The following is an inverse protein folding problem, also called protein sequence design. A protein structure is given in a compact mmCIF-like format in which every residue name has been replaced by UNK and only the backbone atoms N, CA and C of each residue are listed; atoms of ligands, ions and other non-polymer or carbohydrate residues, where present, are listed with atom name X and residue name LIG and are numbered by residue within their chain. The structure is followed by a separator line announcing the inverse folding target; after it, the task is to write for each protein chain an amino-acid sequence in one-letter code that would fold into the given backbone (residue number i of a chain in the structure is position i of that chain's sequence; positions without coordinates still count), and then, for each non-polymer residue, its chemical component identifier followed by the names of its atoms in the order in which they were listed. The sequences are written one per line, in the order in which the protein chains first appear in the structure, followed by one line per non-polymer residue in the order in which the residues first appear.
data_IF_874560301700
#
_entry.id   IF_874560301700
#
_cell.length_a   1.000
_cell.length_b   1.000
_cell.length_c   1.000
_cell.angle_alpha   90.00
_cell.angle_beta   90.00
_cell.angle_gamma   90.00
#
_symmetry.space_group_name_H-M   'P 1'
#
loop_
_entity.id
_entity.type
_entity.pdbx_description
1 polymer ?
#
# COMPACT_ATOMS: atom_id res chain seq x y z
N UNK A 1 0.57 -8.51 11.08
CA UNK A 1 -0.02 -8.38 9.85
C UNK A 1 -1.17 -9.06 10.25
N UNK A 2 -2.60 -8.22 9.65
CA UNK A 2 -3.70 -9.32 10.07
C UNK A 2 -3.97 -10.32 8.77
N UNK A 3 -4.91 -10.74 8.76
CA UNK A 3 -5.54 -12.03 7.88
C UNK A 3 -5.32 -11.28 6.45
N UNK A 4 -5.53 -9.95 6.18
CA UNK A 4 -5.68 -9.59 4.79
C UNK A 4 -4.22 -9.08 3.94
N UNK A 5 -3.45 -8.58 5.02
CA UNK A 5 -2.43 -8.04 4.53
C UNK A 5 -1.37 -9.43 4.93
N UNK A 6 -1.21 -10.28 5.29
CA UNK A 6 -0.43 -11.99 5.16
C UNK A 6 -1.55 -12.44 4.12
N UNK A 7 -2.69 -12.73 3.60
CA UNK A 7 -2.88 -13.14 2.37
C UNK A 7 -2.32 -12.18 1.24
N UNK A 8 -2.44 -11.13 0.78
CA UNK A 8 -1.68 -10.29 0.16
C UNK A 8 0.06 -10.26 0.20
N UNK A 9 0.50 -10.26 1.11
CA UNK A 9 1.56 -10.62 1.05
C UNK A 9 2.40 -11.69 0.54
N UNK A 10 1.50 -12.96 0.86
CA UNK A 10 1.39 -14.49 0.33
C UNK A 10 1.41 -14.10 -1.57
N UNK A 11 0.53 -13.54 -1.83
CA UNK A 11 0.29 -13.46 -2.94
C UNK A 11 1.53 -12.91 -3.81
N UNK A 12 1.82 -11.63 -3.17
CA UNK A 12 3.05 -11.19 -3.91
C UNK A 12 4.40 -11.70 -3.42
N UNK A 13 4.66 -12.78 -2.41
CA UNK A 13 5.71 -13.47 -2.30
C UNK A 13 5.83 -14.47 -3.17
N UNK A 14 4.56 -14.71 -3.40
CA UNK A 14 4.01 -16.37 -4.72
C UNK A 14 4.15 -15.92 -6.08
N UNK A 15 3.96 -14.61 -6.81
CA UNK A 15 4.24 -14.15 -7.44
C UNK A 15 5.84 -13.61 -7.93
N UNK A 16 6.50 -13.57 -8.74
CA UNK A 16 7.28 -13.65 -9.38
C UNK A 16 8.43 -12.23 -8.66
N UNK A 17 7.85 -11.55 -7.46
CA UNK A 17 8.17 -10.50 -7.22
C UNK A 17 8.72 -10.21 -5.95
N UNK A 18 8.96 -11.80 -5.16
CA UNK A 18 9.44 -11.60 -3.79
C UNK A 18 10.58 -11.02 -3.38
N UNK A 19 11.70 -10.90 -4.30
CA UNK A 19 12.79 -10.08 -4.72
C UNK A 19 12.90 -8.67 -4.43
N UNK A 20 11.80 -8.07 -5.11
CA UNK A 20 11.37 -6.51 -5.12
C UNK A 20 10.06 -5.81 -4.08
N UNK A 21 9.68 -7.27 -3.02
CA UNK A 21 8.83 -6.35 -2.74
C UNK A 21 8.78 -6.20 -0.92
N UNK A 22 8.24 -5.07 -0.72
CA UNK A 22 8.72 -4.07 0.47
C UNK A 22 7.36 -4.69 1.21
N UNK A 23 7.38 -4.94 2.49
CA UNK A 23 5.86 -4.89 3.00
C UNK A 23 5.86 -3.62 4.13
N UNK A 24 5.24 -3.06 4.49
CA UNK A 24 4.73 -2.01 5.34
C UNK A 24 6.43 -0.76 5.39
N UNK A 25 7.18 -0.59 4.15
CA UNK A 25 8.02 -0.11 4.11
C UNK A 25 7.73 1.61 5.06
N UNK A 26 8.94 2.09 5.49
CA UNK A 26 8.78 3.06 6.25
C UNK A 26 8.15 4.56 5.09
N UNK A 27 7.84 5.57 5.79
CA UNK A 27 7.59 6.80 5.22
C UNK A 27 8.39 7.58 6.07
N UNK A 28 8.38 8.94 5.67
CA UNK A 28 9.08 9.83 6.19
C UNK A 28 9.30 10.06 7.75
N UNK A 29 8.24 9.56 8.57
CA UNK A 29 8.31 9.75 9.96
C UNK A 29 8.64 8.02 10.18
N UNK A 30 9.89 7.31 10.96
CA UNK A 30 9.88 6.42 11.43
C UNK A 30 8.91 5.75 12.10
N UNK A 31 8.19 6.62 12.90
CA UNK A 31 6.79 5.84 12.77
C UNK A 31 5.22 5.58 12.40
N UNK A 32 5.88 6.31 11.39
CA UNK A 32 4.47 6.23 10.23
C UNK A 32 5.54 4.75 8.75
N UNK A 33 4.32 4.18 8.10
CA UNK A 33 4.65 3.39 7.54
C UNK A 33 4.03 3.82 6.04
N UNK A 34 4.78 3.89 4.99
CA UNK A 34 4.47 4.16 3.53
C UNK A 34 3.46 3.72 2.49
N UNK A 35 3.13 2.62 2.79
CA UNK A 35 1.96 1.76 2.21
C UNK A 35 2.29 0.39 3.03
N UNK A 36 0.98 -0.39 2.61
CA UNK A 36 1.00 -1.45 3.15
C UNK A 36 1.89 -2.69 2.27
N UNK A 37 2.03 -2.45 0.75
CA UNK A 37 3.01 -3.17 0.16
C UNK A 37 3.77 -2.60 -1.04
N UNK A 38 4.89 -2.47 -1.26
CA UNK A 38 5.07 -1.52 -2.34
C UNK A 38 6.32 -2.57 -3.10
N UNK A 39 6.03 -2.69 -4.11
CA UNK A 39 6.97 -3.34 -5.41
C UNK A 39 7.61 -2.22 -6.19
N UNK A 40 9.09 -2.61 -6.60
CA UNK A 40 10.19 -1.34 -7.22
C UNK A 40 10.41 -2.43 -8.39
N UNK A 41 9.96 -2.71 -9.31
CA UNK A 41 10.83 -3.52 -10.59
C UNK A 41 11.04 -2.13 -11.75
N UNK A 42 12.42 -1.78 -11.92
CA UNK A 42 12.49 -0.89 -13.16
C UNK A 42 12.12 -0.74 -14.26
N UNK A 43 11.13 -0.26 -14.96
CA UNK A 43 10.69 0.94 -14.20
C UNK A 43 9.52 1.59 -13.60
N UNK A 44 8.83 0.13 -13.07
CA UNK A 44 7.51 0.42 -12.50
C UNK A 44 7.72 0.11 -10.82
N UNK A 45 6.83 1.48 -10.35
CA UNK A 45 6.65 1.18 -8.49
C UNK A 45 5.39 0.59 -8.53
N UNK A 46 4.81 -0.26 -7.45
CA UNK A 46 4.12 -0.38 -7.34
C UNK A 46 3.23 -0.18 -6.11
N UNK A 47 2.06 0.64 -5.83
CA UNK A 47 1.91 1.21 -4.12
C UNK A 47 0.58 0.37 -3.87
N UNK A 48 0.52 -0.63 -3.26
CA UNK A 48 -0.62 -1.66 -2.66
C UNK A 48 -1.20 -0.57 -1.12
N UNK A 49 -2.45 -0.41 -1.42
CA UNK A 49 -2.66 -0.35 -0.20
C UNK A 49 -4.38 -1.01 0.40
N UNK A 50 -4.19 -2.27 1.50
CA UNK A 50 -5.19 -3.40 1.20
C UNK A 50 -5.81 -2.78 2.84
N UNK A 51 -6.90 -3.11 2.84
CA UNK A 51 -8.32 -2.69 4.25
C UNK A 51 -8.91 -4.08 3.79
N UNK A 52 -9.37 -4.14 5.51
CA UNK A 52 -9.82 -5.24 5.82
C UNK A 52 -11.65 -4.42 6.54
N UNK A 53 -12.34 -4.36 6.17
CA UNK A 53 -13.01 -3.37 6.43
C UNK A 53 -14.59 -4.17 6.78
N UNK A 54 -15.07 -4.57 7.61
CA UNK A 54 -16.93 -5.47 7.58
C UNK A 54 -17.47 -4.66 7.36
N UNK A 55 -18.94 -4.62 6.67
CA UNK A 55 -19.59 -3.86 6.69
C UNK A 55 -20.32 -4.17 8.26
N UNK A 56 -20.62 -2.81 9.24
CA UNK A 56 -21.05 -3.21 10.30
C UNK A 56 -23.10 -3.32 10.43
N UNK A 57 -23.16 -4.14 11.23
CA UNK A 57 -24.59 -5.54 10.87
C UNK A 57 -26.00 -4.94 11.53
N UNK A 58 -25.40 -3.23 12.08
CA UNK A 58 -26.57 -2.41 12.36
C UNK A 58 -26.98 -0.92 11.70
N UNK A 59 -28.25 -0.45 11.76
CA UNK A 59 -28.54 0.86 11.10
C UNK A 59 -28.79 0.72 9.43
N UNK A 60 -29.00 1.76 9.27
CA UNK A 60 -29.14 1.85 7.89
C UNK A 60 -28.23 1.58 6.57
N UNK A 61 -28.96 0.73 5.50
CA UNK A 61 -27.52 0.25 5.08
C UNK A 61 -27.46 1.24 3.59
N UNK A 62 -27.85 2.08 3.60
CA UNK A 62 -27.03 3.20 2.63
C UNK A 62 -26.18 4.06 3.33
N UNK A 63 -26.35 4.26 4.77
CA UNK A 63 -25.30 5.11 5.80
C UNK A 63 -24.39 3.67 5.88
N UNK A 64 -24.59 3.08 6.08
CA UNK A 64 -23.50 1.71 5.98
C UNK A 64 -22.47 1.39 5.29
N UNK A 65 -23.05 1.70 3.61
CA UNK A 65 -22.25 1.50 2.69
C UNK A 65 -21.75 2.97 2.55
N UNK A 66 -21.98 4.04 2.97
CA UNK A 66 -21.26 5.24 2.68
C UNK A 66 -20.06 5.66 3.52
N UNK A 67 -19.88 4.52 4.89
CA UNK A 67 -18.93 4.52 5.89
C UNK A 67 -18.35 3.46 5.20
N UNK A 68 -18.50 2.59 4.97
CA UNK A 68 -17.67 1.87 4.53
C UNK A 68 -16.92 2.06 3.02
N UNK A 69 -17.43 2.62 2.09
CA UNK A 69 -17.36 3.69 1.03
C UNK A 69 -15.73 4.13 1.55
N UNK A 70 -15.90 5.80 2.30
CA UNK A 70 -14.92 6.12 3.17
C UNK A 70 -13.83 5.77 3.14
N UNK A 71 -14.49 4.64 4.51
CA UNK A 71 -13.03 4.08 5.07
C UNK A 71 -12.44 2.88 4.31
N UNK A 72 -12.86 2.67 3.30
CA UNK A 72 -12.43 1.14 2.46
C UNK A 72 -11.50 1.88 1.40
N UNK A 73 -12.14 2.42 0.50
CA UNK A 73 -11.85 3.32 -1.00
C UNK A 73 -10.93 4.69 -0.72
N UNK A 74 -11.99 5.46 0.27
CA UNK A 74 -11.57 7.03 -0.17
C UNK A 74 -10.15 7.10 0.85
N UNK A 75 -9.74 6.92 2.05
CA UNK A 75 -9.05 6.40 2.69
C UNK A 75 -8.15 6.00 2.20
N UNK A 76 -7.70 4.63 1.00
CA UNK A 76 -7.00 3.73 0.86
C UNK A 76 -6.38 4.75 -0.08
N UNK A 77 -7.09 5.74 -0.97
CA UNK A 77 -6.94 6.26 -1.86
C UNK A 77 -5.81 7.65 -1.66
N UNK A 78 -6.37 8.18 -0.45
CA UNK A 78 -5.60 8.81 0.40
C UNK A 78 -4.12 8.42 0.54
N UNK A 79 -3.95 7.44 1.52
CA UNK A 79 -2.63 6.80 1.65
C UNK A 79 -1.98 6.41 0.11
N UNK A 80 -2.84 5.87 -0.32
CA UNK A 80 -1.62 5.70 -1.94
C UNK A 80 -1.10 7.07 -2.68
N UNK A 81 -1.70 8.24 -2.74
CA UNK A 81 -1.53 9.29 -3.12
C UNK A 81 -0.28 9.61 -2.16
N UNK A 82 -0.44 9.79 -0.98
CA UNK A 82 0.57 10.07 0.23
C UNK A 82 2.38 9.54 0.37
N UNK A 83 1.73 8.01 -0.53
CA UNK A 83 2.67 7.00 -0.57
C UNK A 83 3.45 7.39 -1.52
N UNK A 84 2.92 7.92 -3.19
CA UNK A 84 3.26 8.35 -4.15
C UNK A 84 4.05 9.44 -3.78
N UNK A 85 3.45 10.63 -3.58
CA UNK A 85 4.33 11.77 -3.35
C UNK A 85 5.61 11.56 -2.54
N UNK A 86 5.53 10.64 -1.55
CA UNK A 86 6.85 10.33 -1.02
C UNK A 86 7.57 9.81 -1.71
N UNK A 87 7.22 8.37 -2.47
CA UNK A 87 8.40 8.27 -4.00
C UNK A 87 9.07 8.86 -4.35
N UNK A 88 8.03 10.11 -4.60
CA UNK A 88 8.89 10.94 -5.64
C UNK A 88 10.12 12.18 -4.78
N UNK A 89 9.66 12.46 -3.60
CA UNK A 89 10.89 12.76 -2.94
C UNK A 89 11.73 11.94 -2.19
N UNK A 90 11.82 10.92 -2.17
CA UNK A 90 12.69 10.30 -2.09
C UNK A 90 13.75 9.18 -3.05
N UNK A 91 14.77 8.80 -2.46
CA UNK A 91 15.93 8.33 -3.59
C UNK A 91 15.88 6.17 -3.49
N UNK A 92 15.45 6.07 -2.77
CA UNK A 92 15.75 4.63 -2.05
C UNK A 92 14.31 4.31 -1.23
N UNK A 93 13.67 2.92 -1.46
CA UNK A 93 13.12 2.43 -0.40
C UNK A 93 13.91 2.04 0.99
N UNK A 94 13.10 2.73 2.07
CA UNK A 94 13.21 2.36 3.59
C UNK A 94 12.56 1.11 4.23
N UNK A 95 13.15 -0.13 4.50
CA UNK A 95 12.97 -0.85 4.78
C UNK A 95 11.89 -0.79 6.45
N UNK A 96 11.02 -1.61 7.04
CA UNK A 96 10.32 -1.58 8.15
C UNK A 96 11.62 -1.63 9.41
N UNK A 97 12.53 -2.08 9.01
CA UNK A 97 13.28 -2.28 9.88
C UNK A 97 14.36 -0.88 9.92
N UNK A 98 14.18 0.00 8.57
CA UNK A 98 14.94 1.14 8.66
C UNK A 98 16.24 0.72 7.60
N UNK A 99 16.34 -0.22 7.07
CA UNK A 99 17.21 -0.28 6.21
C UNK A 99 17.24 0.06 4.91
N UNK A 100 18.12 0.41 4.28
CA UNK A 100 18.01 1.35 2.91
C UNK A 100 17.72 -0.07 1.97
N UNK A 101 16.73 -0.18 1.14
CA UNK A 101 15.98 -0.82 0.47
C UNK A 101 16.75 -0.64 -1.51
N UNK A 102 16.23 -1.09 -2.14
CA UNK A 102 16.55 -0.69 -3.44
C UNK A 102 15.98 1.27 -4.00
N UNK A 103 17.02 1.68 -4.70
CA UNK A 103 16.96 2.56 -5.63
C UNK A 103 15.46 2.84 -6.36
N UNK A 104 14.93 3.90 -5.73
CA UNK A 104 13.34 4.39 -6.83
C UNK A 104 14.03 4.60 -8.60
N UNK A 105 13.27 4.01 -9.21
CA UNK A 105 13.69 4.53 -10.87
C UNK A 105 13.64 5.72 -10.82
N UNK A 106 14.35 6.35 -11.91
CA UNK A 106 14.18 7.78 -12.18
C UNK A 106 13.09 8.53 -12.54
N UNK A 107 12.90 9.32 -12.21
CA UNK A 107 11.23 10.16 -12.53
C UNK A 107 11.34 10.53 -14.28
N UNK A 108 12.24 10.93 -14.49
CA UNK A 108 12.16 10.93 -15.98
C UNK A 108 11.21 9.25 -16.63
N UNK A 109 11.69 8.12 -16.20
CA UNK A 109 11.34 6.95 -17.13
C UNK A 109 9.95 6.02 -15.74
N UNK A 110 9.97 6.75 -14.25
CA UNK A 110 9.36 6.06 -13.23
C UNK A 110 7.92 5.75 -13.96
N UNK A 111 7.14 4.67 -13.87
CA UNK A 111 6.01 4.86 -13.83
C UNK A 111 4.83 4.02 -12.49
N UNK A 112 4.25 4.87 -12.15
CA UNK A 112 3.55 4.64 -10.59
C UNK A 112 2.35 3.83 -10.73
N UNK A 113 1.91 2.46 -10.28
CA UNK A 113 0.98 2.43 -10.59
C UNK A 113 0.20 2.14 -9.26
N UNK A 114 -1.27 1.95 -8.77
CA UNK A 114 -1.80 2.50 -7.51
C UNK A 114 -3.02 1.24 -7.35
N UNK A 115 -2.61 0.68 -6.26
CA UNK A 115 -3.69 -0.44 -6.00
C UNK A 115 -4.06 -0.55 -4.74
N UNK A 116 -5.74 -0.45 -5.11
CA UNK A 116 -6.69 -0.39 -3.51
C UNK A 116 -6.97 -1.99 -4.18
N UNK A 117 -7.03 -2.41 -2.37
CA UNK A 117 -7.68 -3.90 -2.04
C UNK A 117 -8.39 -3.90 -0.87
N UNK A 118 -9.77 -3.54 -1.43
CA UNK A 118 -10.77 -3.64 0.33
C UNK A 118 -11.32 -5.18 -0.01
N UNK A 119 -11.11 -5.83 1.20
CA UNK A 119 -11.50 -6.52 1.84
C UNK A 119 -12.64 -6.60 2.61
N UNK A 120 -13.42 -7.70 2.87
CA UNK A 120 -14.26 -7.53 3.88
C UNK A 120 -16.10 -8.31 3.56
N UNK A 121 -16.37 -9.47 4.44
CA UNK A 121 -17.39 -9.89 4.18
C UNK A 121 -18.59 -9.15 5.24
#
# INVERSE_FOLDING_TARGET
MNKSEDLVSKLCTKSFLSLWSYSNPRGKDSSKELCDILVVCEPDVIVFSVKEINLTNSGDMSVRWLRWRKKAIEDSCKQIYGAERRISESANVITKEGKVGLSFPHVSCRRIHRVAIALGS
#
